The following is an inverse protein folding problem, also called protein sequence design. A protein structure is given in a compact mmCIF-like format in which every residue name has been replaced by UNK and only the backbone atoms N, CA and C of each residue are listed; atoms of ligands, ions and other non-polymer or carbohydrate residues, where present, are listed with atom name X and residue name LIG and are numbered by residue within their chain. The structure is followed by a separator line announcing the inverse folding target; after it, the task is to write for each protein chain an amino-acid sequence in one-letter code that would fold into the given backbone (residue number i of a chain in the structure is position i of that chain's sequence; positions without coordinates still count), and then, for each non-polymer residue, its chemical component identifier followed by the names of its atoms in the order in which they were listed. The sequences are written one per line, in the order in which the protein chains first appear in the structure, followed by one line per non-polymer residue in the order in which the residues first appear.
data_IF_506486551223
#
_entry.id   IF_506486551223
#
_cell.length_a   1.000
_cell.length_b   1.000
_cell.length_c   1.000
_cell.angle_alpha   90.00
_cell.angle_beta   90.00
_cell.angle_gamma   90.00
#
_symmetry.space_group_name_H-M   'P 1'
#
loop_
_entity.id
_entity.type
_entity.pdbx_description
1 polymer ?
#
# COMPACT_ATOMS: atom_id res chain seq x y z
N UNK A 1 -19.48 -3.48 30.13
CA UNK A 1 -18.00 -3.52 30.37
C UNK A 1 -17.57 -2.63 29.42
N UNK A 2 -16.76 -1.70 28.90
CA UNK A 2 -16.33 -0.70 27.72
C UNK A 2 -14.88 -1.19 27.89
N UNK A 3 -14.54 -2.04 27.15
CA UNK A 3 -13.22 -2.32 27.04
C UNK A 3 -12.39 -1.10 26.05
N UNK A 4 -11.76 -0.46 26.98
CA UNK A 4 -11.24 1.13 25.87
C UNK A 4 -9.55 0.91 25.27
N UNK A 5 -9.33 -0.15 25.34
CA UNK A 5 -8.00 -0.64 24.78
C UNK A 5 -7.55 -2.27 24.33
N UNK A 6 -8.04 -2.45 23.26
CA UNK A 6 -7.62 -3.99 22.95
C UNK A 6 -6.33 -4.25 22.34
N UNK A 7 -4.94 -4.95 22.19
CA UNK A 7 -4.00 -5.00 21.95
C UNK A 7 -4.44 -5.51 20.25
N UNK A 8 -3.60 -4.40 19.38
CA UNK A 8 -4.10 -4.91 17.73
C UNK A 8 -2.46 -5.77 17.53
N UNK A 9 -2.30 -6.10 16.91
CA UNK A 9 -1.36 -7.22 16.04
C UNK A 9 -1.47 -7.02 14.63
N UNK A 10 -0.60 -5.92 14.17
CA UNK A 10 -0.54 -6.48 12.13
C UNK A 10 0.66 -6.66 12.03
N UNK A 11 -0.12 -7.30 10.57
CA UNK A 11 1.91 -7.31 10.16
C UNK A 11 1.74 -7.03 8.53
N UNK A 12 2.78 -6.71 8.16
CA UNK A 12 3.01 -6.05 6.77
C UNK A 12 4.18 -7.59 6.10
N UNK A 13 3.91 -8.24 5.31
CA UNK A 13 5.11 -9.20 4.42
C UNK A 13 5.01 -9.04 3.25
N UNK A 14 6.30 -9.30 2.32
CA UNK A 14 6.75 -8.92 1.44
C UNK A 14 5.82 -10.51 0.30
N UNK A 15 4.90 -10.04 -0.76
CA UNK A 15 4.53 -11.37 -1.85
C UNK A 15 5.55 -10.79 -3.16
N UNK A 16 5.57 -11.58 -3.59
CA UNK A 16 6.24 -12.57 -5.07
C UNK A 16 6.28 -11.76 -6.02
N UNK A 17 4.51 -11.08 -5.88
CA UNK A 17 3.81 -10.63 -7.29
C UNK A 17 3.37 -9.34 -7.36
N UNK A 18 4.48 -8.55 -6.70
CA UNK A 18 4.08 -6.96 -6.50
C UNK A 18 3.03 -6.85 -5.82
N UNK A 19 2.68 -7.16 -4.88
CA UNK A 19 1.87 -7.23 -3.46
C UNK A 19 2.78 -6.97 -2.47
N UNK A 20 1.88 -6.60 -0.93
CA UNK A 20 2.37 -6.95 0.09
C UNK A 20 1.09 -7.75 0.65
N UNK A 21 1.67 -8.83 1.49
CA UNK A 21 0.45 -9.03 2.37
C UNK A 21 0.29 -8.81 3.91
N UNK A 22 -1.21 -8.08 4.15
CA UNK A 22 -1.68 -7.27 5.01
C UNK A 22 -2.75 -8.48 6.33
N UNK A 23 -2.05 -8.57 7.35
CA UNK A 23 -2.93 -9.69 8.26
C UNK A 23 -3.06 -8.30 9.68
N UNK A 24 -4.06 -8.87 9.94
CA UNK A 24 -4.37 -7.89 11.41
C UNK A 24 -4.76 -9.57 12.45
N UNK A 25 -4.54 -8.68 13.75
CA UNK A 25 -5.77 -9.38 14.83
C UNK A 25 -5.85 -8.75 15.86
N UNK A 26 -7.08 -8.76 16.70
CA UNK A 26 -7.39 -7.99 17.45
C UNK A 26 -7.48 -9.00 18.94
N UNK A 27 -6.68 -8.53 19.68
CA UNK A 27 -7.09 -9.34 20.84
C UNK A 27 -8.53 -9.54 21.57
N UNK A 28 -8.69 -10.70 22.25
CA UNK A 28 -9.99 -11.00 22.58
C UNK A 28 -11.59 -10.67 22.02
N UNK A 29 -11.61 -10.45 20.12
CA UNK A 29 -12.52 -10.40 19.42
C UNK A 29 -12.15 -11.37 18.28
N UNK A 30 -13.29 -11.87 18.10
CA UNK A 30 -13.88 -12.77 16.70
C UNK A 30 -13.45 -12.01 15.51
N UNK A 31 -12.80 -12.85 14.89
CA UNK A 31 -12.54 -12.27 13.33
C UNK A 31 -13.74 -11.94 12.88
N UNK A 32 -15.15 -13.27 13.07
CA UNK A 32 -16.46 -13.01 12.42
C UNK A 32 -17.09 -11.59 12.52
N UNK A 33 -16.67 -11.05 13.62
CA UNK A 33 -17.00 -9.76 14.18
C UNK A 33 -16.15 -8.38 13.54
N UNK A 34 -15.39 -8.59 12.74
CA UNK A 34 -14.35 -7.47 12.14
C UNK A 34 -15.18 -6.44 11.10
N UNK A 35 -15.88 -7.41 10.21
CA UNK A 35 -16.78 -6.68 9.31
C UNK A 35 -17.72 -5.67 9.75
N UNK A 36 -18.10 -6.10 10.75
CA UNK A 36 -19.78 -5.55 11.41
C UNK A 36 -18.60 -4.24 12.33
N UNK A 37 -17.93 -4.04 12.80
CA UNK A 37 -17.38 -3.55 13.56
C UNK A 37 -16.56 -2.50 12.72
N UNK A 38 -15.88 -2.51 11.27
CA UNK A 38 -15.73 -2.44 10.29
C UNK A 38 -16.51 -1.32 9.72
N UNK A 39 -17.71 -1.69 9.08
CA UNK A 39 -19.33 -1.11 9.16
C UNK A 39 -19.42 0.18 10.10
N UNK A 40 -19.47 -0.36 11.71
CA UNK A 40 -19.89 0.55 12.49
C UNK A 40 -18.84 1.85 12.70
N UNK A 41 -17.49 1.26 11.95
CA UNK A 41 -16.83 2.44 12.08
C UNK A 41 -16.89 3.57 11.00
N UNK A 42 -17.06 2.93 9.88
CA UNK A 42 -17.68 3.83 8.58
C UNK A 42 -19.18 4.65 9.02
N UNK A 43 -20.01 4.16 9.61
CA UNK A 43 -20.73 4.68 10.24
C UNK A 43 -20.60 5.55 11.00
N UNK A 44 -19.76 6.08 11.54
CA UNK A 44 -19.24 7.67 12.58
C UNK A 44 -19.81 6.89 14.14
N UNK A 45 -19.91 5.78 14.22
CA UNK A 45 -20.03 5.15 15.62
C UNK A 45 -18.87 5.40 16.21
N UNK A 46 -19.29 5.87 17.50
CA UNK A 46 -18.09 5.92 18.82
C UNK A 46 -17.96 4.14 19.47
N UNK A 47 -18.96 3.63 19.29
CA UNK A 47 -18.86 2.35 19.98
C UNK A 47 -19.81 1.58 19.52
N UNK A 48 -18.79 0.05 19.30
CA UNK A 48 -19.61 -1.55 18.89
C UNK A 48 -19.74 -2.66 20.04
N UNK A 49 -20.88 -2.38 20.12
CA UNK A 49 -21.48 -4.02 20.87
C UNK A 49 -20.66 -5.24 20.85
N UNK A 50 -19.57 -6.11 21.08
CA UNK A 50 -19.37 -7.50 21.21
C UNK A 50 -20.56 -8.37 21.42
N UNK A 51 -20.14 -9.34 20.36
CA UNK A 51 -21.13 -10.67 21.00
C UNK A 51 -21.00 -11.00 22.56
N UNK A 52 -19.77 -10.70 23.38
CA UNK A 52 -19.82 -11.25 24.31
C UNK A 52 -20.10 -10.36 25.14
N UNK A 53 -21.03 -9.09 24.89
CA UNK A 53 -21.53 -8.22 25.17
C UNK A 53 -21.23 -6.83 26.37
N UNK A 54 -19.52 -6.54 25.94
CA UNK A 54 -18.59 -6.26 26.27
C UNK A 54 -18.99 -4.90 24.83
N UNK A 55 -18.48 -3.52 25.29
CA UNK A 55 -18.11 -2.34 24.46
C UNK A 55 -16.54 -1.85 23.88
N UNK A 56 -16.47 -2.04 22.51
CA UNK A 56 -15.42 -1.36 22.28
C UNK A 56 -15.28 -0.22 21.83
N UNK A 57 -14.37 0.81 21.85
CA UNK A 57 -14.45 1.96 21.66
C UNK A 57 -13.61 2.44 20.23
N UNK A 58 -14.28 2.75 19.43
CA UNK A 58 -13.66 2.57 17.96
C UNK A 58 -13.12 4.26 17.85
N UNK A 59 -12.96 5.03 18.38
CA UNK A 59 -12.04 6.20 18.27
C UNK A 59 -10.70 5.94 19.22
N UNK A 60 -10.96 5.01 20.15
CA UNK A 60 -9.36 4.69 20.66
C UNK A 60 -8.14 5.13 19.35
N UNK A 61 -7.04 5.15 19.98
CA UNK A 61 -6.40 5.72 18.75
C UNK A 61 -5.59 4.52 17.79
N UNK A 62 -5.37 3.40 18.62
CA UNK A 62 -4.68 1.76 17.50
C UNK A 62 -5.65 1.42 17.13
N UNK A 63 -6.83 1.54 17.34
CA UNK A 63 -8.36 0.96 16.71
C UNK A 63 -8.82 1.60 15.57
N UNK A 64 -8.54 3.09 15.79
CA UNK A 64 -9.05 4.22 14.67
C UNK A 64 -7.97 3.93 13.36
N UNK A 65 -6.88 4.01 13.87
CA UNK A 65 -5.43 3.84 13.28
C UNK A 65 -5.50 2.95 12.06
N UNK A 66 -5.80 1.94 12.54
CA UNK A 66 -6.14 0.14 12.24
C UNK A 66 -6.93 0.34 10.87
N UNK A 67 -8.30 0.70 11.27
CA UNK A 67 -9.55 1.25 10.50
C UNK A 67 -9.31 2.21 9.41
N UNK A 68 -8.85 2.66 9.63
CA UNK A 68 -8.55 4.15 8.62
C UNK A 68 -7.43 3.28 7.76
N UNK A 69 -6.26 2.55 8.25
CA UNK A 69 -5.42 1.78 7.16
C UNK A 69 -6.09 0.84 6.55
N UNK A 70 -7.30 -0.01 6.88
CA UNK A 70 -7.82 -0.99 6.17
C UNK A 70 -8.60 -0.57 5.25
N UNK A 71 -9.05 1.01 5.56
CA UNK A 71 -9.92 1.67 4.86
C UNK A 71 -9.56 2.02 3.27
N UNK A 72 -8.46 2.67 3.52
CA UNK A 72 -7.48 3.19 2.70
C UNK A 72 -6.69 2.20 1.92
N UNK A 73 -6.66 0.74 2.34
CA UNK A 73 -5.67 0.11 1.75
C UNK A 73 -6.80 -1.05 0.53
N UNK A 74 -7.91 -0.72 0.96
CA UNK A 74 -9.33 -1.44 0.34
C UNK A 74 -9.21 -2.99 0.45
N UNK A 75 -8.90 -3.40 1.74
CA UNK A 75 -8.59 -4.59 2.21
C UNK A 75 -9.85 -5.76 1.93
N UNK A 76 -10.02 -6.57 1.01
CA UNK A 76 -10.84 -7.19 0.66
C UNK A 76 -11.30 -8.50 2.00
N UNK A 77 -10.56 -9.18 2.38
CA UNK A 77 -10.48 -9.82 3.55
C UNK A 77 -9.90 -9.17 4.75
N UNK A 78 -10.05 -9.55 6.19
CA UNK A 78 -9.81 -8.86 7.32
C UNK A 78 -8.94 -10.36 8.17
N UNK A 79 -8.29 -11.71 7.46
CA UNK A 79 -7.20 -12.17 7.62
C UNK A 79 -6.55 -12.25 6.73
N UNK A 80 -6.07 -12.24 5.76
CA UNK A 80 -4.83 -11.65 4.50
C UNK A 80 -4.91 -11.31 3.52
N UNK A 81 -4.70 -9.91 2.98
CA UNK A 81 -5.20 -8.81 2.39
C UNK A 81 -3.76 -8.78 1.11
N UNK A 82 -3.95 -8.90 -0.13
CA UNK A 82 -3.10 -8.65 -0.76
C UNK A 82 -3.15 -7.23 -0.83
N UNK A 83 -2.29 -6.54 -0.83
CA UNK A 83 -2.06 -4.79 -0.81
C UNK A 83 -1.00 -4.78 -2.05
N UNK A 84 -1.37 -4.03 -3.06
CA UNK A 84 -0.51 -3.41 -4.22
C UNK A 84 0.76 -2.56 -3.94
N UNK A 85 1.68 -2.99 -4.38
CA UNK A 85 2.78 -2.10 -3.72
C UNK A 85 2.63 -0.48 -4.09
N UNK A 86 2.08 -0.17 -5.02
CA UNK A 86 1.43 1.50 -5.18
C UNK A 86 0.77 1.92 -4.00
N UNK A 87 0.31 1.17 -2.94
CA UNK A 87 0.16 1.55 -1.33
C UNK A 87 1.46 1.76 -0.64
N UNK A 88 2.17 0.82 -0.99
CA UNK A 88 3.33 1.41 0.43
C UNK A 88 4.48 2.94 0.39
N UNK A 89 4.14 3.73 -0.48
CA UNK A 89 3.91 5.56 -0.18
C UNK A 89 2.88 5.68 0.46
N UNK A 90 1.47 5.29 0.74
CA UNK A 90 0.75 5.84 1.62
C UNK A 90 1.13 5.59 3.02
N UNK A 91 0.76 3.83 2.94
CA UNK A 91 1.52 3.00 4.34
C UNK A 91 2.61 3.99 5.16
N UNK A 92 3.21 4.18 4.01
CA UNK A 92 4.46 4.68 4.83
C UNK A 92 4.72 6.53 4.94
N UNK A 93 3.27 7.03 4.48
CA UNK A 93 3.38 8.17 4.97
C UNK A 93 2.38 7.69 6.12
N UNK A 94 1.68 7.49 6.43
CA UNK A 94 0.71 6.84 7.55
C UNK A 94 2.06 6.07 8.94
N UNK A 95 2.72 5.61 8.87
CA UNK A 95 4.18 5.33 9.46
C UNK A 95 4.65 6.38 9.99
N UNK A 96 4.99 7.57 9.01
CA UNK A 96 5.73 8.71 9.35
C UNK A 96 5.03 9.73 10.34
N UNK A 97 3.86 9.95 10.25
CA UNK A 97 2.32 10.70 10.69
C UNK A 97 1.54 10.37 11.72
N UNK A 98 2.05 8.54 11.88
CA UNK A 98 0.98 8.18 13.50
C UNK A 98 2.47 7.16 14.14
N UNK A 99 1.52 6.65 15.10
CA UNK A 99 2.05 5.99 15.43
C UNK A 99 2.18 4.27 15.85
N UNK A 100 2.18 3.67 14.30
CA UNK A 100 1.59 2.27 14.13
C UNK A 100 1.89 1.44 15.05
N UNK A 101 2.92 1.26 16.42
CA UNK A 101 3.67 0.23 16.88
C UNK A 101 3.17 -0.92 16.74
N UNK A 102 1.83 -0.96 16.23
CA UNK A 102 1.06 -2.36 16.80
C UNK A 102 1.61 -3.50 15.28
N UNK A 103 2.20 -2.54 14.23
CA UNK A 103 2.60 -3.08 12.90
C UNK A 103 3.70 -3.44 12.79
N UNK A 104 4.39 -4.85 12.72
CA UNK A 104 5.27 -5.76 12.03
C UNK A 104 5.38 -5.51 10.67
N UNK A 105 6.90 -5.50 10.64
CA UNK A 105 7.34 -5.73 8.70
C UNK A 105 7.41 -4.08 7.93
N UNK A 106 7.37 -3.09 9.09
CA UNK A 106 7.86 -1.47 8.20
C UNK A 106 9.02 -1.53 7.55
N UNK A 107 10.14 -2.34 7.58
CA UNK A 107 10.96 -2.56 6.55
C UNK A 107 10.34 -3.14 5.06
N UNK A 108 9.69 -3.85 4.86
CA UNK A 108 9.31 -4.26 3.38
C UNK A 108 8.57 -3.25 2.61
N UNK A 109 7.73 -1.87 3.73
CA UNK A 109 7.52 -1.25 3.18
C UNK A 109 8.63 -0.15 2.49
N UNK A 110 9.46 0.11 4.03
CA UNK A 110 10.66 1.30 4.01
C UNK A 110 11.52 0.72 2.42
N UNK A 111 11.53 -0.74 2.34
CA UNK A 111 12.63 -0.93 1.33
C UNK A 111 11.93 -0.31 -0.07
N UNK A 112 10.58 -0.64 0.16
CA UNK A 112 10.01 -0.41 -1.21
C UNK A 112 10.34 1.46 -1.60
N UNK A 113 10.32 2.13 -0.47
CA UNK A 113 9.82 3.11 -0.81
C UNK A 113 11.27 3.76 -1.23
N UNK A 114 12.33 3.46 -0.38
CA UNK A 114 13.89 4.01 -0.93
C UNK A 114 14.41 3.35 -2.12
N UNK A 115 14.00 1.93 -2.36
CA UNK A 115 14.17 1.55 -3.70
C UNK A 115 13.80 2.37 -4.75
N UNK A 116 12.34 3.35 -4.76
CA UNK A 116 11.50 3.69 -5.56
C UNK A 116 12.16 5.63 -5.63
N UNK A 117 13.12 6.24 -4.48
CA UNK A 117 13.51 6.90 -4.44
C UNK A 117 14.94 6.86 -4.91
N UNK A 118 15.68 5.68 -4.87
CA UNK A 118 16.60 5.75 -5.50
C UNK A 118 16.37 4.98 -7.16
N UNK A 119 15.91 5.21 -7.55
CA UNK A 119 15.64 4.76 -9.25
C UNK A 119 16.69 4.62 -10.25
N UNK A 120 17.85 5.99 -9.46
CA UNK A 120 19.28 5.65 -10.36
C UNK A 120 20.27 4.17 -10.36
N UNK A 121 19.63 3.27 -9.56
CA UNK A 121 20.39 1.79 -9.13
C UNK A 121 19.52 1.16 -10.20
N UNK A 122 18.41 1.22 -10.67
CA UNK A 122 17.95 0.55 -12.00
C UNK A 122 18.67 0.25 -12.98
N UNK A 123 18.77 -1.01 -13.87
CA UNK A 123 19.01 -0.98 -14.73
C UNK A 123 18.16 -0.93 -16.38
N UNK A 124 18.65 0.97 -16.66
CA UNK A 124 17.75 1.91 -17.67
C UNK A 124 18.27 1.61 -18.51
N UNK A 125 19.62 0.37 -18.94
CA UNK A 125 20.07 0.57 -20.42
C UNK A 125 19.27 0.36 -21.10
N UNK A 126 19.15 1.27 -22.67
CA UNK A 126 18.43 1.11 -24.14
C UNK A 126 18.56 0.06 -24.42
N UNK A 127 17.66 -0.71 -24.83
CA UNK A 127 17.60 -2.23 -25.97
C UNK A 127 19.09 -1.72 -26.32
N UNK A 128 19.51 -2.69 -26.78
CA UNK A 128 20.57 -2.93 -28.09
C UNK A 128 20.05 -3.45 -29.48
N UNK A 129 18.96 -3.73 -29.63
CA UNK A 129 18.55 -3.98 -30.94
C UNK A 129 17.79 -2.54 -31.26
N UNK A 130 17.79 -1.79 -30.54
CA UNK A 130 16.72 -0.90 -30.83
C UNK A 130 17.46 0.09 -32.23
N UNK A 131 16.84 0.01 -33.30
CA UNK A 131 17.50 0.91 -34.49
C UNK A 131 16.91 2.32 -34.76
N UNK A 132 16.89 2.66 -33.56
CA UNK A 132 16.77 4.25 -33.42
C UNK A 132 17.76 5.16 -32.34
N UNK A 133 17.92 6.57 -32.75
CA UNK A 133 18.58 7.29 -31.60
C UNK A 133 17.46 8.33 -30.49
N UNK A 134 17.27 7.67 -29.17
CA UNK A 134 16.58 8.20 -28.72
C UNK A 134 16.89 9.29 -28.09
N UNK A 135 16.14 10.67 -28.02
CA UNK A 135 16.52 12.11 -27.59
C UNK A 135 16.32 11.87 -25.63
N UNK A 136 16.80 12.87 -25.09
CA UNK A 136 17.35 12.42 -23.64
C UNK A 136 15.64 12.45 -23.21
N UNK A 137 14.74 13.15 -23.70
CA UNK A 137 13.55 12.85 -22.72
C UNK A 137 12.74 11.66 -23.32
N UNK A 138 13.12 11.26 -24.41
CA UNK A 138 12.73 9.60 -24.75
C UNK A 138 13.45 9.23 -23.67
N UNK A 139 14.57 9.25 -23.42
CA UNK A 139 15.25 8.07 -22.67
C UNK A 139 14.37 7.94 -21.18
N UNK A 140 14.21 9.23 -20.69
CA UNK A 140 13.61 9.85 -19.35
C UNK A 140 12.24 9.02 -19.39
N UNK A 141 11.26 9.39 -20.35
CA UNK A 141 10.29 8.13 -20.85
C UNK A 141 10.42 6.62 -20.46
N UNK A 142 11.65 6.01 -21.36
CA UNK A 142 12.14 4.74 -21.14
C UNK A 142 12.11 4.10 -19.63
N UNK A 143 12.77 4.92 -19.25
CA UNK A 143 13.36 5.34 -17.43
C UNK A 143 11.88 4.80 -17.02
N UNK A 144 11.09 5.70 -17.59
CA UNK A 144 10.01 6.00 -16.34
C UNK A 144 9.38 4.46 -16.64
N UNK A 145 8.81 4.33 -17.85
CA UNK A 145 8.40 3.13 -18.19
C UNK A 145 8.97 1.66 -17.04
N UNK A 146 10.26 1.62 -17.10
CA UNK A 146 10.93 0.19 -16.41
C UNK A 146 10.65 0.25 -15.19
N UNK A 147 11.09 1.81 -14.45
CA UNK A 147 10.87 2.28 -12.76
C UNK A 147 9.41 1.16 -12.67
N UNK A 148 8.49 2.08 -13.59
CA UNK A 148 6.96 1.32 -13.23
C UNK A 148 6.35 -0.14 -13.71
N UNK A 149 7.16 -0.54 -14.55
CA UNK A 149 7.86 -2.16 -14.38
C UNK A 149 7.25 -2.91 -13.39
N UNK A 150 9.00 -2.51 -13.26
CA UNK A 150 10.00 -2.41 -11.77
C UNK A 150 9.16 -2.99 -10.89
N UNK A 151 8.32 -1.93 -10.67
CA UNK A 151 7.65 -1.60 -9.15
C UNK A 151 6.15 -2.48 -9.30
N UNK A 152 5.41 -2.99 -10.61
CA UNK A 152 4.67 -3.49 -11.27
C UNK A 152 3.19 -2.22 -10.91
N UNK A 153 4.08 -0.95 -11.39
CA UNK A 153 2.99 -0.03 -10.57
C UNK A 153 2.09 0.26 -12.40
N UNK A 154 0.94 0.99 -12.75
CA UNK A 154 -0.07 1.67 -13.74
C UNK A 154 0.89 3.29 -14.30
N UNK A 155 1.15 3.48 -15.31
CA UNK A 155 1.41 4.58 -15.35
C UNK A 155 0.93 4.91 -16.66
N UNK A 156 0.69 6.53 -17.17
CA UNK A 156 0.59 7.48 -18.33
C UNK A 156 1.56 8.34 -19.03
N UNK A 157 1.67 7.55 -19.87
CA UNK A 157 2.47 8.48 -20.87
C UNK A 157 1.65 9.65 -21.65
N UNK A 158 1.92 10.84 -20.77
CA UNK A 158 1.23 12.14 -20.95
C UNK A 158 1.69 13.24 -22.58
N UNK A 159 2.85 12.88 -22.60
CA UNK A 159 3.59 13.48 -23.66
C UNK A 159 2.79 14.25 -24.86
N UNK A 160 3.20 15.71 -25.25
CA UNK A 160 2.08 16.22 -26.27
C UNK A 160 2.57 15.35 -28.00
N UNK A 161 1.29 15.66 -28.36
CA UNK A 161 1.51 15.02 -30.30
C UNK A 161 3.03 15.54 -30.63
N UNK A 162 3.39 14.31 -31.37
CA UNK A 162 4.68 14.55 -31.88
C UNK A 162 5.97 14.24 -31.43
N UNK A 163 6.07 14.04 -30.39
CA UNK A 163 6.80 14.00 -29.20
C UNK A 163 7.31 12.61 -29.30
N UNK A 164 6.90 11.72 -30.34
CA UNK A 164 7.49 10.06 -30.39
C UNK A 164 7.03 8.99 -29.54
N UNK A 165 6.15 9.77 -28.67
CA UNK A 165 5.11 8.45 -27.41
C UNK A 165 5.70 6.88 -28.10
N UNK A 166 5.12 6.75 -29.24
CA UNK A 166 5.35 4.92 -30.19
C UNK A 166 6.80 4.75 -29.88
N UNK A 167 7.90 5.53 -30.09
CA UNK A 167 9.16 4.55 -30.32
C UNK A 167 9.05 4.81 -28.85
N UNK A 168 8.85 5.41 -27.60
CA UNK A 168 9.15 5.46 -26.37
C UNK A 168 8.57 4.08 -25.81
N UNK A 169 7.63 3.86 -26.32
CA UNK A 169 6.48 2.54 -25.93
C UNK A 169 6.99 1.34 -26.77
N UNK A 170 7.78 1.53 -28.26
CA UNK A 170 8.22 0.14 -28.60
C UNK A 170 9.70 0.18 -28.15
N UNK A 171 10.01 1.00 -27.57
CA UNK A 171 11.61 1.00 -27.14
C UNK A 171 11.96 0.35 -25.32
N UNK A 172 10.83 0.28 -24.65
CA UNK A 172 10.04 -0.15 -23.89
C UNK A 172 10.21 -2.32 -23.70
#
# INVERSE_FOLDING_TARGET
KIIKSTSIHASIRDSLDGYLNFSFNIDDINQSEYKDMFLAFKEKKRFYKLKNGSFLDLEDSETKDLFELVENLNVSSFDDSKVHFSKALYINDMFKSKNLNFIEGKQFVNRICDDFDNIENLDLSIPKNLKANLRDYQVAGLNYFKTLDHYKFGGILADEMGLGKTLQTISF
#
